data_IF_782335897898
#
_entry.id   IF_782335897898
#
_cell.length_a   1.000
_cell.length_b   1.000
_cell.length_c   1.000
_cell.angle_alpha   90.00
_cell.angle_beta   90.00
_cell.angle_gamma   90.00
#
_symmetry.space_group_name_H-M   'P 1'
#
loop_
_entity.id
_entity.type
_entity.pdbx_description
1 polymer ?
#
# COMPACT_ATOMS: atom_id res chain seq x y z
N UNK A 1 -3.74 -23.26 20.32
CA UNK A 1 -4.08 -22.20 21.24
C UNK A 1 -3.83 -21.24 20.35
N UNK A 2 -2.75 -20.18 20.00
CA UNK A 2 -2.75 -19.25 19.05
C UNK A 2 -3.62 -18.61 18.24
N UNK A 3 -3.84 -19.63 17.23
CA UNK A 3 -5.05 -19.83 16.06
C UNK A 3 -6.00 -19.20 16.45
N UNK A 4 -6.59 -19.84 17.78
CA UNK A 4 -7.75 -19.23 17.95
C UNK A 4 -7.87 -17.55 18.95
N UNK A 5 -7.30 -17.09 19.33
CA UNK A 5 -6.87 -16.19 19.62
C UNK A 5 -6.53 -14.73 18.82
N UNK A 6 -5.89 -15.04 17.70
CA UNK A 6 -5.59 -14.27 16.51
C UNK A 6 -6.90 -13.86 15.89
N UNK A 7 -7.72 -15.49 15.64
CA UNK A 7 -9.02 -15.48 15.43
C UNK A 7 -9.90 -14.17 15.73
N UNK A 8 -10.32 -14.90 17.47
CA UNK A 8 -11.14 -14.08 18.15
C UNK A 8 -10.60 -12.51 18.23
N UNK A 9 -9.22 -11.97 18.07
CA UNK A 9 -8.83 -10.96 18.08
C UNK A 9 -9.17 -10.32 16.84
N UNK A 10 -9.14 -10.62 15.22
CA UNK A 10 -9.25 -10.52 13.92
C UNK A 10 -10.76 -9.67 14.02
N UNK A 11 -12.13 -10.85 14.47
CA UNK A 11 -13.55 -10.91 14.77
C UNK A 11 -13.77 -9.29 15.38
N UNK A 12 -13.03 -9.17 16.65
CA UNK A 12 -13.33 -7.75 17.46
C UNK A 12 -12.85 -6.44 16.79
N UNK A 13 -11.98 -6.79 16.07
CA UNK A 13 -11.08 -5.61 14.95
C UNK A 13 -12.26 -5.62 13.52
N UNK A 14 -12.25 -6.26 13.19
CA UNK A 14 -13.14 -6.29 12.14
C UNK A 14 -14.41 -5.75 12.32
N UNK A 15 -15.48 -5.64 13.62
CA UNK A 15 -16.42 -5.20 14.42
C UNK A 15 -16.19 -3.67 14.77
N UNK A 16 -15.06 -3.00 15.50
CA UNK A 16 -15.13 -1.87 15.85
C UNK A 16 -14.96 -1.03 14.16
N UNK A 17 -14.08 -2.00 13.19
CA UNK A 17 -13.88 -1.32 11.36
C UNK A 17 -15.12 -0.80 11.67
N UNK A 18 -16.01 -1.77 11.35
CA UNK A 18 -17.72 -1.85 11.18
C UNK A 18 -18.56 -0.79 11.84
N UNK A 19 -18.00 -0.46 12.98
CA UNK A 19 -18.58 0.51 13.27
C UNK A 19 -17.97 1.71 13.01
N UNK A 20 -16.78 1.78 13.11
CA UNK A 20 -16.09 3.06 12.61
C UNK A 20 -17.20 3.69 11.52
N UNK A 21 -17.02 2.62 10.76
CA UNK A 21 -17.65 3.03 9.22
C UNK A 21 -18.82 3.43 9.09
N UNK A 22 -19.71 3.46 10.26
CA UNK A 22 -21.05 2.93 10.56
C UNK A 22 -21.38 5.06 10.99
N UNK A 23 -20.80 5.28 12.17
CA UNK A 23 -20.22 6.16 12.52
C UNK A 23 -20.10 7.40 11.24
N UNK A 24 -18.68 6.99 11.07
CA UNK A 24 -18.50 8.04 9.63
C UNK A 24 -19.55 8.19 8.66
N UNK A 25 -20.64 6.90 7.85
CA UNK A 25 -21.36 7.36 7.55
C UNK A 25 -23.01 8.40 8.32
N UNK A 26 -22.79 8.43 9.61
CA UNK A 26 -23.99 9.20 10.15
C UNK A 26 -23.92 10.40 10.28
N UNK A 27 -22.23 10.55 10.11
CA UNK A 27 -21.61 11.98 9.85
C UNK A 27 -21.87 12.61 8.84
N UNK A 28 -21.79 11.87 7.64
CA UNK A 28 -22.06 12.41 6.42
C UNK A 28 -23.68 12.98 6.46
N UNK A 29 -24.24 12.15 7.05
CA UNK A 29 -25.47 12.44 6.65
C UNK A 29 -26.19 13.51 7.66
N UNK A 30 -25.62 13.98 8.68
CA UNK A 30 -26.02 14.78 9.41
C UNK A 30 -25.33 16.31 8.67
N UNK A 31 -26.18 17.56 8.59
CA UNK A 31 -25.98 18.59 7.88
C UNK A 31 -24.94 19.54 9.05
N UNK A 32 -23.68 19.01 8.46
CA UNK A 32 -22.14 19.94 9.17
C UNK A 32 -22.53 21.37 8.47
N UNK A 33 -22.59 21.91 9.35
CA UNK A 33 -22.59 23.39 8.77
C UNK A 33 -21.40 23.98 9.11
N UNK A 34 -20.48 23.78 7.71
CA UNK A 34 -19.06 24.29 7.96
C UNK A 34 -18.90 26.19 8.06
N UNK A 35 -18.25 26.20 9.32
CA UNK A 35 -17.76 27.29 9.65
C UNK A 35 -17.25 28.32 8.78
N UNK A 36 -17.76 29.82 8.34
CA UNK A 36 -16.95 30.52 7.44
C UNK A 36 -15.67 30.12 6.65
N UNK A 37 -16.17 30.70 5.11
CA UNK A 37 -15.30 30.73 4.20
C UNK A 37 -13.65 31.11 4.01
N UNK A 38 -13.21 31.59 5.16
CA UNK A 38 -11.69 31.92 5.53
C UNK A 38 -10.92 30.75 6.10
N UNK A 39 -10.91 29.63 6.31
CA UNK A 39 -10.19 28.79 6.53
C UNK A 39 -9.75 27.49 5.54
N UNK A 40 -8.55 27.30 5.05
CA UNK A 40 -8.08 26.48 4.27
C UNK A 40 -8.96 25.36 4.19
N UNK A 41 -9.68 25.16 3.18
CA UNK A 41 -10.32 23.46 3.08
C UNK A 41 -10.06 22.19 3.60
N UNK A 42 -8.11 21.94 3.56
CA UNK A 42 -7.69 21.29 3.71
C UNK A 42 -7.04 20.72 5.37
N UNK A 43 -8.13 21.80 6.31
CA UNK A 43 -7.61 22.21 7.43
C UNK A 43 -9.05 21.23 8.46
N UNK A 44 -9.46 21.63 8.03
CA UNK A 44 -11.14 20.77 8.84
C UNK A 44 -10.80 19.45 8.99
N UNK A 45 -10.60 18.73 9.82
CA UNK A 45 -11.25 17.51 9.73
C UNK A 45 -11.98 16.22 9.44
N UNK A 46 -13.23 17.36 9.34
CA UNK A 46 -14.14 16.90 9.11
C UNK A 46 -14.81 17.26 7.38
N UNK A 47 -14.07 17.87 6.64
CA UNK A 47 -14.27 17.88 5.14
C UNK A 47 -14.61 16.96 4.04
N UNK A 48 -15.33 17.42 3.25
CA UNK A 48 -15.46 15.89 2.17
C UNK A 48 -14.34 15.59 1.53
N UNK A 49 -13.25 15.68 1.39
CA UNK A 49 -12.20 15.21 0.63
C UNK A 49 -11.76 14.33 1.79
N UNK A 50 -11.58 14.89 3.14
CA UNK A 50 -11.12 14.23 4.61
C UNK A 50 -12.19 13.10 4.76
N UNK A 51 -13.15 12.78 4.95
CA UNK A 51 -14.32 12.15 4.86
C UNK A 51 -14.08 10.62 4.06
N UNK A 52 -13.70 11.19 1.99
CA UNK A 52 -13.32 10.61 1.84
C UNK A 52 -12.11 9.43 1.58
N UNK A 53 -11.27 10.32 2.02
CA UNK A 53 -9.98 9.72 2.52
C UNK A 53 -10.30 8.63 3.82
N UNK A 54 -11.18 8.58 4.62
CA UNK A 54 -11.14 8.10 5.54
C UNK A 54 -12.44 7.03 5.57
N UNK A 55 -12.82 7.14 4.58
CA UNK A 55 -13.95 5.48 4.03
C UNK A 55 -12.91 4.73 3.08
N UNK A 56 -11.42 5.27 2.44
CA UNK A 56 -10.96 4.10 1.79
C UNK A 56 -10.24 4.12 2.38
N UNK A 57 -9.25 5.02 3.37
CA UNK A 57 -8.58 4.30 5.20
C UNK A 57 -9.72 2.78 5.46
N UNK A 58 -10.40 3.57 5.89
CA UNK A 58 -11.25 2.27 6.60
C UNK A 58 -11.39 0.50 6.14
N UNK A 59 -11.89 1.21 4.38
CA UNK A 59 -12.09 -0.14 3.56
C UNK A 59 -10.44 -0.88 3.61
N UNK A 60 -9.68 -0.02 3.34
CA UNK A 60 -8.37 -0.83 2.88
C UNK A 60 -7.81 -1.77 4.91
N UNK A 61 -8.10 -1.05 5.60
CA UNK A 61 -7.63 -2.23 7.08
C UNK A 61 -8.89 -3.03 7.17
N UNK A 62 -10.26 -3.27 7.08
CA UNK A 62 -11.09 -3.87 6.90
C UNK A 62 -10.27 -5.13 5.75
N UNK A 63 -9.96 -5.04 4.93
CA UNK A 63 -9.32 -5.82 3.63
C UNK A 63 -8.07 -6.25 4.32
N UNK A 64 -7.46 -5.79 4.95
CA UNK A 64 -6.20 -6.53 5.65
C UNK A 64 -6.43 -7.30 6.82
N UNK A 65 -7.43 -7.28 7.66
CA UNK A 65 -7.54 -7.80 9.01
C UNK A 65 -8.13 -8.98 8.06
N UNK A 66 -9.46 -9.15 7.34
CA UNK A 66 -10.19 -10.48 6.69
C UNK A 66 -9.08 -10.70 5.81
N UNK A 67 -8.26 -10.54 5.70
CA UNK A 67 -7.30 -11.34 4.67
C UNK A 67 -5.95 -11.78 5.63
N UNK A 68 -6.18 -11.16 6.91
CA UNK A 68 -4.48 -11.33 7.76
C UNK A 68 -3.34 -10.91 7.12
N UNK A 69 -3.74 -9.93 6.20
CA UNK A 69 -2.23 -9.08 4.93
C UNK A 69 -1.60 -7.77 6.29
N UNK A 70 -0.31 -8.42 6.64
CA UNK A 70 0.71 -7.63 7.09
C UNK A 70 1.32 -6.99 6.60
N UNK A 71 1.13 -5.34 6.21
CA UNK A 71 2.55 -4.47 5.82
C UNK A 71 3.70 -3.80 6.12
N UNK A 72 4.59 -4.87 5.97
CA UNK A 72 6.18 -3.94 6.82
C UNK A 72 6.78 -3.45 5.36
N UNK A 73 7.37 -2.30 6.76
CA UNK A 73 7.91 -1.13 5.32
C UNK A 73 9.45 -1.24 5.71
N UNK A 74 10.32 -1.77 5.27
CA UNK A 74 11.82 -1.97 5.33
C UNK A 74 12.41 -0.36 4.51
N UNK A 75 12.91 0.32 5.27
CA UNK A 75 13.84 1.61 4.87
C UNK A 75 15.17 1.70 5.77
N UNK A 76 15.91 2.01 4.48
CA UNK A 76 17.81 2.11 5.37
C UNK A 76 17.91 2.76 4.15
N UNK A 77 19.41 2.61 4.05
CA UNK A 77 20.66 3.26 3.61
C UNK A 77 21.21 2.32 2.18
N UNK A 78 21.53 2.92 1.50
CA UNK A 78 22.09 1.71 -0.38
C UNK A 78 22.69 0.62 0.80
N UNK A 79 22.89 -0.83 0.60
CA UNK A 79 23.71 -1.81 1.11
C UNK A 79 23.62 -2.05 2.42
N UNK A 80 22.37 -2.15 2.76
CA UNK A 80 21.69 -2.19 4.54
C UNK A 80 20.96 -3.55 4.13
N UNK A 81 21.59 -4.20 3.33
CA UNK A 81 21.17 -5.53 3.47
C UNK A 81 19.65 -5.75 3.06
N UNK A 82 18.75 -4.60 2.71
CA UNK A 82 17.34 -5.08 2.83
C UNK A 82 16.90 -5.85 1.96
N UNK A 83 17.51 -5.63 0.71
CA UNK A 83 17.19 -7.12 0.12
C UNK A 83 17.46 -8.33 0.46
N UNK A 84 18.70 -8.34 1.29
CA UNK A 84 18.63 -9.66 1.48
C UNK A 84 17.86 -10.72 2.58
N UNK A 85 17.42 -9.45 3.10
CA UNK A 85 16.34 -9.29 4.54
C UNK A 85 14.39 -10.10 3.68
N UNK A 86 14.19 -9.27 2.65
CA UNK A 86 13.27 -9.42 2.22
C UNK A 86 13.49 -10.88 1.66
N UNK A 87 14.34 -11.06 0.70
CA UNK A 87 15.00 -12.43 0.29
C UNK A 87 14.80 -13.72 1.01
N UNK A 88 15.52 -13.42 2.28
CA UNK A 88 15.50 -14.41 3.59
C UNK A 88 13.64 -14.87 4.23
N UNK A 89 13.04 -13.49 4.15
CA UNK A 89 11.31 -13.62 4.61
C UNK A 89 10.79 -14.28 3.92
N UNK A 90 11.20 -13.87 2.17
CA UNK A 90 10.19 -14.76 0.83
C UNK A 90 11.15 -16.18 0.80
N UNK A 91 12.22 -16.76 1.45
CA UNK A 91 13.06 -18.24 0.89
C UNK A 91 13.13 -18.53 -0.41
N UNK A 92 13.21 -17.13 -0.79
CA UNK A 92 13.89 -17.36 -2.50
C UNK A 92 14.32 -15.77 -2.93
N UNK A 93 14.99 -15.89 -4.36
CA UNK A 93 15.76 -14.72 -4.30
C UNK A 93 14.78 -13.86 -5.47
N UNK A 94 13.82 -13.17 -4.72
CA UNK A 94 13.11 -12.39 -5.48
C UNK A 94 13.51 -11.02 -6.04
N UNK A 95 14.06 -10.13 -5.25
CA UNK A 95 14.80 -9.12 -4.87
C UNK A 95 16.46 -9.38 -5.50
N UNK A 96 16.89 -8.41 -6.94
CA UNK A 96 18.22 -8.86 -6.73
C UNK A 96 19.07 -8.09 -5.95
N UNK A 97 19.84 -9.10 -5.60
CA UNK A 97 20.76 -8.82 -4.55
C UNK A 97 22.52 -8.77 -5.18
N UNK A 98 23.25 -7.54 -5.10
CA UNK A 98 24.44 -7.85 -5.69
C UNK A 98 25.15 -5.85 -4.64
N UNK A 99 26.69 -6.39 -5.44
CA UNK A 99 27.28 -4.82 -4.46
C UNK A 99 27.29 -3.46 -4.65
N UNK A 100 26.41 -3.42 -6.45
CA UNK A 100 25.99 -2.32 -6.75
C UNK A 100 24.43 -1.42 -5.97
N UNK A 101 24.22 -0.70 -6.45
CA UNK A 101 22.83 -0.08 -6.24
C UNK A 101 22.20 -0.86 -6.96
N UNK A 102 20.51 -1.74 -6.07
CA UNK A 102 19.76 -2.26 -7.20
C UNK A 102 18.50 -1.70 -7.00
N UNK A 103 18.09 -1.28 -6.28
CA UNK A 103 16.34 -0.53 -6.15
C UNK A 103 16.36 0.98 -6.20
N UNK A 104 16.46 1.24 -7.46
CA UNK A 104 16.33 2.98 -7.45
C UNK A 104 14.77 3.55 -7.03
N UNK A 105 13.66 2.26 -6.87
CA UNK A 105 12.51 2.69 -6.96
C UNK A 105 11.51 2.18 -6.19
N UNK A 106 11.28 2.69 -4.95
CA UNK A 106 9.94 2.05 -4.09
C UNK A 106 9.13 0.76 -4.77
N UNK A 107 9.53 -0.24 -4.14
CA UNK A 107 9.04 -1.76 -4.74
C UNK A 107 8.25 -2.28 -3.04
N UNK A 108 6.76 -2.70 -3.95
CA UNK A 108 5.74 -3.55 -3.49
C UNK A 108 6.32 -4.42 -3.76
N UNK A 109 6.36 -5.36 -2.46
CA UNK A 109 6.02 -7.11 -2.82
C UNK A 109 5.18 -7.53 -2.01
N UNK A 110 4.61 -8.38 -2.70
CA UNK A 110 2.98 -9.30 -1.89
C UNK A 110 2.98 -10.68 -2.69
N UNK A 111 2.59 -11.01 -1.41
CA UNK A 111 2.88 -12.54 -1.72
C UNK A 111 1.19 -12.78 -2.24
N UNK A 112 0.85 -13.46 -3.36
CA UNK A 112 -0.51 -13.85 -3.77
C UNK A 112 -0.71 -15.30 -3.54
N UNK A 113 -1.81 -15.52 -3.29
CA UNK A 113 -2.17 -17.30 -2.98
C UNK A 113 -1.87 -17.88 -4.69
N UNK A 114 -1.00 -18.73 -4.56
CA UNK A 114 -1.31 -19.68 -5.89
C UNK A 114 -0.40 -19.35 -6.64
N UNK A 115 0.16 -18.03 -6.51
CA UNK A 115 1.55 -17.49 -7.50
C UNK A 115 3.22 -18.54 -7.14
N UNK A 116 3.67 -18.95 -7.92
CA UNK A 116 4.31 -20.00 -7.49
C UNK A 116 6.22 -18.95 -7.88
N UNK A 117 5.66 -18.45 -9.34
CA UNK A 117 7.09 -17.25 -9.82
C UNK A 117 6.44 -15.96 -9.48
N UNK A 118 7.46 -15.23 -9.59
CA UNK A 118 7.42 -14.01 -8.99
C UNK A 118 7.21 -13.26 -10.66
N UNK A 119 5.91 -12.12 -10.17
CA UNK A 119 5.52 -11.38 -11.41
C UNK A 119 5.89 -9.96 -10.94
N UNK A 120 6.73 -9.46 -12.01
CA UNK A 120 6.76 -7.96 -11.97
C UNK A 120 5.78 -7.26 -12.95
N UNK A 121 4.97 -6.27 -11.99
CA UNK A 121 4.10 -5.26 -12.26
C UNK A 121 4.84 -3.97 -12.59
N UNK A 122 4.88 -3.31 -13.58
CA UNK A 122 5.61 -2.02 -13.69
C UNK A 122 4.30 -1.10 -14.24
N UNK A 123 3.71 -0.14 -13.78
CA UNK A 123 2.36 0.37 -14.61
C UNK A 123 2.83 1.37 -15.10
N UNK A 124 3.82 1.87 -15.31
CA UNK A 124 4.40 3.04 -16.01
C UNK A 124 5.74 2.67 -16.82
N UNK A 125 5.23 2.10 -17.27
CA UNK A 125 6.30 1.56 -18.55
C UNK A 125 6.80 2.62 -19.94
N UNK A 126 5.83 3.08 -20.68
CA UNK A 126 5.53 4.31 -21.45
C UNK A 126 6.71 4.96 -21.81
N UNK A 127 7.63 5.39 -20.72
CA UNK A 127 8.77 6.59 -20.42
C UNK A 127 9.64 5.60 -21.15
N UNK A 128 10.42 4.18 -20.55
CA UNK A 128 11.54 3.02 -20.72
C UNK A 128 10.60 2.67 -22.09
N UNK A 129 9.57 2.61 -22.66
CA UNK A 129 9.24 2.06 -24.02
C UNK A 129 9.37 3.42 -25.03
N UNK A 130 9.60 4.17 -24.66
CA UNK A 130 9.49 5.69 -25.63
C UNK A 130 11.03 5.54 -25.80
N UNK A 131 12.04 5.52 -24.78
CA UNK A 131 13.17 5.33 -24.71
C UNK A 131 13.95 4.62 -25.25
N UNK A 132 13.47 3.38 -25.65
CA UNK A 132 13.93 2.09 -25.98
C UNK A 132 14.08 2.35 -27.55
N UNK A 133 12.48 2.39 -27.80
CA UNK A 133 12.47 2.82 -29.45
C UNK A 133 13.20 4.12 -29.73
N UNK A 134 13.67 5.26 -29.23
CA UNK A 134 14.68 6.41 -29.56
C UNK A 134 16.02 5.87 -30.01
N UNK A 135 16.61 4.82 -28.68
CA UNK A 135 17.43 4.51 -28.92
C UNK A 135 17.91 3.40 -30.38
N UNK A 136 16.97 2.42 -30.16
CA UNK A 136 17.07 1.57 -31.39
C UNK A 136 16.88 2.08 -32.82
N UNK A 137 16.32 3.67 -32.67
CA UNK A 137 16.48 4.43 -34.42
C UNK A 137 17.71 4.70 -34.28
N UNK A 138 18.54 5.26 -33.44
CA UNK A 138 19.61 5.56 -33.73
C UNK A 138 21.12 4.86 -33.47
N UNK A 139 20.83 3.59 -33.24
CA UNK A 139 21.37 2.36 -33.44
C UNK A 139 21.63 1.71 -34.71
N UNK A 140 20.40 1.91 -35.65
CA UNK A 140 20.16 1.62 -37.31
C UNK A 140 20.78 2.62 -37.98
N UNK A 141 20.83 4.05 -37.68
CA UNK A 141 21.19 4.98 -38.28
C UNK A 141 23.08 4.65 -38.45
#
# INVERSE_FOLDING_TARGET
MYTQTLYELSQEAERLLQLSRQQLQLLEKMPLSVPGDDAPQRALPWSQPNIAERHAMLNNELRKISRLEMVLAIVGTMKAGKSTTINAIVGTEVLPNRNRPMTALPTLIRHTPGQKEPVLHFSHVAPIDCLIQKLQQRLRD
#
